data_IF_402008407458
#
_entry.id   IF_402008407458
#
_cell.length_a   1.000
_cell.length_b   1.000
_cell.length_c   1.000
_cell.angle_alpha   90.00
_cell.angle_beta   90.00
_cell.angle_gamma   90.00
#
_symmetry.space_group_name_H-M   'P 1'
#
loop_
_entity.id
_entity.type
_entity.pdbx_description
1 polymer ?
#
# COMPACT_ATOMS: atom_id res chain seq x y z
N UNK A 1 21.42 4.61 17.94
CA UNK A 1 20.79 3.09 17.31
C UNK A 1 19.82 2.57 16.55
N UNK A 2 19.57 2.06 15.62
CA UNK A 2 18.61 2.14 14.49
C UNK A 2 17.14 2.72 14.85
N UNK A 3 16.47 1.95 15.65
CA UNK A 3 15.40 2.19 16.72
C UNK A 3 15.09 3.93 16.50
N UNK A 4 16.12 4.22 17.90
CA UNK A 4 16.09 5.67 17.46
C UNK A 4 15.93 6.37 16.47
N UNK A 5 16.94 6.03 15.38
CA UNK A 5 17.16 6.86 14.07
C UNK A 5 15.86 6.83 13.10
N UNK A 6 14.87 5.68 13.46
CA UNK A 6 13.78 5.53 13.07
C UNK A 6 12.72 6.63 13.61
N UNK A 7 12.59 7.07 14.60
CA UNK A 7 11.74 8.47 15.29
C UNK A 7 12.16 9.24 15.02
N UNK A 8 13.61 9.69 14.21
CA UNK A 8 13.82 10.75 14.52
C UNK A 8 13.93 11.28 13.11
N UNK A 9 14.57 10.68 12.06
CA UNK A 9 14.54 10.97 10.98
C UNK A 9 13.66 10.81 9.66
N UNK A 10 13.18 11.81 8.93
CA UNK A 10 13.02 11.65 7.49
C UNK A 10 13.48 10.42 6.39
N UNK A 11 12.80 9.41 5.74
CA UNK A 11 12.97 8.34 5.11
C UNK A 11 14.28 8.67 4.07
N UNK A 12 14.42 9.89 3.42
CA UNK A 12 15.85 9.84 2.58
C UNK A 12 16.83 10.22 3.54
N UNK A 13 16.77 10.66 4.84
CA UNK A 13 17.98 11.22 5.44
C UNK A 13 18.27 9.63 6.12
N UNK A 14 17.11 8.57 6.60
CA UNK A 14 17.30 7.30 6.97
C UNK A 14 18.36 6.46 5.80
N UNK A 15 17.45 6.75 4.45
CA UNK A 15 18.35 5.76 3.17
C UNK A 15 19.62 6.29 3.24
N UNK A 16 20.19 7.40 2.86
CA UNK A 16 21.44 8.13 3.34
C UNK A 16 22.14 8.01 4.24
N UNK A 17 21.81 7.55 5.45
CA UNK A 17 22.59 7.20 6.82
C UNK A 17 22.68 5.47 6.77
N UNK A 18 21.89 4.91 6.67
CA UNK A 18 22.02 3.51 5.95
C UNK A 18 22.26 2.71 5.42
N UNK A 19 22.21 3.30 4.41
CA UNK A 19 22.46 2.32 3.08
C UNK A 19 23.83 1.90 2.33
N UNK A 20 24.87 2.93 2.89
CA UNK A 20 26.08 2.73 2.90
C UNK A 20 26.77 1.92 3.83
N UNK A 21 26.29 1.69 5.23
CA UNK A 21 26.36 0.63 6.13
C UNK A 21 25.96 -0.91 5.53
N UNK A 22 24.80 -1.03 4.97
CA UNK A 22 24.26 -2.04 4.64
C UNK A 22 25.06 -2.50 3.65
N UNK A 23 25.37 -1.67 2.65
CA UNK A 23 26.30 -2.44 1.48
C UNK A 23 27.48 -2.64 1.80
N UNK A 24 28.39 -1.66 2.94
CA UNK A 24 29.37 -2.28 3.58
C UNK A 24 29.47 -3.95 4.00
N UNK A 25 28.57 -3.96 4.63
CA UNK A 25 28.11 -5.12 5.48
C UNK A 25 27.62 -6.61 4.69
N UNK A 26 26.84 -6.15 3.66
CA UNK A 26 27.27 -7.06 2.08
C UNK A 26 28.07 -7.35 1.90
N UNK A 27 28.78 -6.25 1.66
CA UNK A 27 30.12 -6.80 1.06
C UNK A 27 31.25 -7.65 1.82
N UNK A 28 31.66 -7.36 2.96
CA UNK A 28 32.28 -8.03 4.20
C UNK A 28 31.63 -9.46 4.67
N UNK A 29 30.36 -9.66 4.41
CA UNK A 29 29.28 -10.74 4.49
C UNK A 29 30.21 -11.66 3.22
N UNK A 30 29.93 -11.34 1.98
CA UNK A 30 30.54 -11.94 0.77
C UNK A 30 31.69 -12.46 0.96
N UNK A 31 32.13 -11.44 0.98
CA UNK A 31 33.99 -11.58 1.53
C UNK A 31 34.15 -13.16 2.22
N UNK A 32 33.71 -13.07 3.03
CA UNK A 32 33.74 -13.81 4.10
C UNK A 32 33.40 -15.33 3.65
N UNK A 33 32.31 -15.36 3.00
CA UNK A 33 31.87 -16.68 2.71
C UNK A 33 33.51 -17.04 0.90
N UNK A 34 33.71 -15.84 0.22
CA UNK A 34 35.01 -16.36 -0.56
C UNK A 34 36.16 -16.83 0.08
N UNK A 35 36.52 -16.41 1.51
CA UNK A 35 37.82 -16.82 1.96
C UNK A 35 37.34 -18.30 2.58
N UNK A 36 36.19 -18.66 3.21
CA UNK A 36 36.28 -20.23 3.01
C UNK A 36 36.44 -20.70 2.09
N UNK A 37 36.99 -20.40 1.10
CA UNK A 37 37.12 -21.03 -0.43
C UNK A 37 38.85 -20.88 -0.50
N UNK A 38 38.98 -19.56 -0.06
CA UNK A 38 40.62 -19.42 -0.21
C UNK A 38 41.29 -20.27 0.62
N UNK A 39 40.83 -20.48 2.00
CA UNK A 39 41.26 -21.12 3.09
C UNK A 39 41.67 -22.79 2.94
N UNK A 40 40.44 -23.04 2.40
CA UNK A 40 40.12 -24.73 1.92
C UNK A 40 40.59 -25.06 0.40
N UNK A 41 40.47 -24.04 -0.28
CA UNK A 41 41.53 -24.75 -1.65
C UNK A 41 42.69 -25.59 -1.64
N UNK A 42 42.75 -26.61 -2.15
CA UNK A 42 44.01 -27.44 -2.11
C UNK A 42 44.77 -27.83 -0.86
N UNK A 43 43.66 -28.20 0.31
CA UNK A 43 43.87 -28.48 1.54
C UNK A 43 42.24 -29.75 1.84
N UNK A 44 41.14 -29.16 1.15
CA UNK A 44 40.20 -30.11 1.99
C UNK A 44 40.04 -30.89 0.43
N UNK A 45 39.22 -32.28 0.77
CA UNK A 45 38.78 -32.94 -0.30
C UNK A 45 37.25 -32.67 -1.34
N UNK A 46 37.55 -32.95 -1.98
CA UNK A 46 36.68 -32.76 -3.08
C UNK A 46 34.81 -32.78 -2.72
N UNK A 47 34.56 -33.49 -2.25
CA UNK A 47 33.39 -33.54 -1.59
C UNK A 47 33.26 -32.14 -0.24
N UNK A 48 34.29 -31.97 0.21
CA UNK A 48 34.13 -30.81 1.12
C UNK A 48 34.22 -29.76 0.24
N UNK A 49 34.79 -29.50 -0.79
CA UNK A 49 34.70 -28.24 -1.71
C UNK A 49 33.55 -28.10 -2.36
N UNK A 50 32.75 -29.15 -2.43
CA UNK A 50 31.66 -29.65 -3.76
C UNK A 50 30.47 -28.93 -2.68
N UNK A 51 30.46 -29.27 -0.91
CA UNK A 51 29.67 -28.90 -0.13
C UNK A 51 29.83 -27.70 -0.23
N UNK A 52 30.70 -26.96 0.03
CA UNK A 52 31.11 -25.90 0.67
C UNK A 52 30.37 -25.06 -0.47
N UNK A 53 30.53 -25.16 -1.88
CA UNK A 53 30.07 -24.51 -3.12
C UNK A 53 28.36 -24.75 -2.99
N UNK A 54 28.13 -25.48 -2.93
CA UNK A 54 26.55 -26.31 -2.59
C UNK A 54 26.01 -25.36 -1.58
N UNK A 55 26.68 -24.98 -0.29
CA UNK A 55 26.03 -24.04 0.55
C UNK A 55 26.46 -23.03 0.32
N UNK A 56 27.66 -22.08 -0.05
CA UNK A 56 27.63 -20.82 -0.71
C UNK A 56 26.58 -20.32 -1.85
N UNK A 57 26.13 -21.34 -2.71
CA UNK A 57 25.09 -20.94 -3.86
C UNK A 57 23.83 -21.02 -2.85
N UNK A 58 23.15 -21.80 -2.12
CA UNK A 58 21.96 -22.10 -0.78
C UNK A 58 21.75 -20.57 -0.53
N UNK A 59 22.85 -20.09 0.44
CA UNK A 59 23.03 -18.93 1.32
C UNK A 59 22.74 -17.65 -0.07
N UNK A 60 23.39 -17.69 -0.94
CA UNK A 60 23.80 -16.41 -2.37
C UNK A 60 21.83 -16.54 -3.11
N UNK A 61 21.41 -17.18 -2.65
CA UNK A 61 20.05 -17.90 -3.53
C UNK A 61 18.70 -17.09 -2.63
N UNK A 62 19.10 -17.62 -1.08
CA UNK A 62 18.15 -17.05 -0.35
C UNK A 62 18.46 -15.59 -0.31
N UNK A 63 19.40 -15.03 -0.07
CA UNK A 63 19.78 -13.57 0.04
C UNK A 63 19.33 -12.89 -0.94
N UNK A 64 19.19 -13.39 -2.68
CA UNK A 64 18.19 -13.23 -3.44
C UNK A 64 17.06 -12.71 -2.94
N UNK A 65 16.38 -13.48 -2.19
CA UNK A 65 14.89 -13.09 -2.06
C UNK A 65 14.63 -11.96 -0.72
N UNK A 66 15.66 -12.03 0.02
CA UNK A 66 15.57 -11.27 1.31
C UNK A 66 15.84 -10.14 1.03
N UNK A 67 17.08 -9.62 0.25
CA UNK A 67 17.38 -8.14 -0.19
C UNK A 67 16.43 -7.54 -1.14
N UNK A 68 15.54 -7.78 -1.30
CA UNK A 68 14.60 -7.25 -2.84
C UNK A 68 14.40 -5.46 -2.68
N UNK A 69 14.79 -5.12 -0.91
CA UNK A 69 14.39 -3.33 -1.08
C UNK A 69 15.50 -3.08 -1.85
N UNK A 70 17.01 -3.55 -1.66
CA UNK A 70 18.16 -2.48 -2.33
C UNK A 70 18.90 -3.63 -3.16
N UNK A 71 18.98 -3.33 -4.37
CA UNK A 71 19.84 -3.87 -5.57
C UNK A 71 21.16 -3.90 -5.35
N UNK A 72 21.20 -2.80 -4.54
CA UNK A 72 22.92 -2.32 -4.51
C UNK A 72 23.22 -3.14 -3.35
N UNK A 73 22.80 -3.13 -2.46
CA UNK A 73 23.42 -4.26 -1.55
C UNK A 73 23.58 -5.50 -1.63
N UNK A 74 22.52 -6.43 -2.66
CA UNK A 74 22.51 -7.31 -2.80
C UNK A 74 23.75 -7.51 -3.93
N UNK A 75 23.75 -6.67 -4.77
CA UNK A 75 24.62 -6.88 -6.18
C UNK A 75 26.41 -6.47 -5.55
N UNK A 76 26.22 -5.65 -4.45
CA UNK A 76 27.74 -5.98 -3.41
C UNK A 76 28.20 -7.29 -2.49
N UNK A 77 27.17 -7.91 -2.20
CA UNK A 77 27.27 -9.28 -1.73
C UNK A 77 27.59 -10.09 -2.72
N UNK A 78 26.69 -10.53 -4.08
CA UNK A 78 27.03 -11.20 -4.61
C UNK A 78 28.34 -11.30 -5.44
N UNK A 79 28.71 -9.71 -5.70
CA UNK A 79 30.03 -9.64 -6.35
C UNK A 79 31.35 -10.40 -5.39
N UNK A 80 31.18 -9.52 -4.59
CA UNK A 80 32.39 -10.40 -3.47
C UNK A 80 31.99 -11.50 -2.90
N UNK A 81 30.88 -11.97 -3.07
CA UNK A 81 31.10 -13.61 -2.41
C UNK A 81 30.62 -14.62 -3.54
N UNK A 82 29.61 -14.76 -4.58
CA UNK A 82 29.35 -15.53 -5.51
C UNK A 82 30.59 -15.37 -6.74
N UNK A 83 30.47 -14.35 -7.40
CA UNK A 83 31.57 -13.96 -8.40
C UNK A 83 33.00 -14.15 -8.07
N UNK A 84 33.29 -14.01 -6.66
CA UNK A 84 34.84 -14.22 -6.29
C UNK A 84 34.67 -15.87 -6.33
N UNK A 85 33.84 -16.62 -5.66
CA UNK A 85 34.01 -18.14 -5.51
C UNK A 85 33.63 -18.52 -7.17
N UNK A 86 33.40 -17.86 -8.02
CA UNK A 86 33.35 -18.64 -9.51
C UNK A 86 35.05 -18.40 -9.89
N UNK A 87 35.60 -17.57 -9.53
CA UNK A 87 36.92 -17.11 -9.82
C UNK A 87 37.89 -18.15 -9.35
N UNK A 88 37.65 -18.33 -8.17
CA UNK A 88 38.41 -19.02 -7.06
C UNK A 88 38.26 -20.54 -7.68
N UNK A 89 37.18 -21.06 -8.21
CA UNK A 89 36.88 -22.38 -8.70
C UNK A 89 38.21 -22.75 -9.58
N UNK A 90 38.81 -22.28 -9.37
CA UNK A 90 40.20 -22.83 -10.75
C UNK A 90 41.16 -23.43 -9.87
N UNK A 91 41.47 -22.56 -8.69
CA UNK A 91 42.16 -23.07 -7.71
C UNK A 91 41.31 -24.25 -6.59
N UNK A 92 40.22 -24.39 -6.92
CA UNK A 92 39.09 -25.14 -5.91
C UNK A 92 39.12 -26.62 -6.18
N UNK A 93 39.01 -26.75 -7.73
CA UNK A 93 38.46 -27.52 -8.61
C UNK A 93 39.46 -28.24 -9.63
N UNK A 94 41.09 -28.01 -9.03
CA UNK A 94 42.01 -28.01 -10.53
C UNK A 94 41.63 -28.89 -11.64
N UNK A 95 40.96 -29.82 -11.45
CA UNK A 95 41.02 -31.08 -12.50
C UNK A 95 38.91 -30.85 -13.11
N UNK A 96 38.54 -30.15 -12.25
CA UNK A 96 36.90 -29.92 -12.93
C UNK A 96 36.49 -28.53 -13.48
N UNK A 97 37.70 -27.51 -13.15
CA UNK A 97 37.14 -26.09 -13.00
C UNK A 97 36.36 -25.78 -14.44
N UNK A 98 36.46 -26.34 -15.54
CA UNK A 98 36.04 -26.34 -16.54
C UNK A 98 34.58 -26.69 -16.67
N UNK A 99 33.84 -27.41 -15.89
CA UNK A 99 32.57 -27.54 -15.43
C UNK A 99 31.96 -26.73 -15.17
N UNK A 100 32.91 -26.35 -13.35
CA UNK A 100 32.15 -25.51 -12.33
C UNK A 100 31.98 -24.26 -13.13
N UNK A 101 32.88 -23.69 -13.56
CA UNK A 101 32.89 -22.60 -14.21
C UNK A 101 31.73 -21.65 -14.83
N UNK A 102 31.30 -22.98 -15.69
CA UNK A 102 30.06 -22.27 -16.70
C UNK A 102 28.42 -22.94 -15.53
N UNK A 103 29.01 -23.76 -14.92
CA UNK A 103 27.70 -24.48 -14.01
C UNK A 103 27.24 -23.00 -13.10
N UNK A 104 28.38 -22.43 -12.52
CA UNK A 104 28.38 -21.18 -11.50
C UNK A 104 27.86 -19.85 -12.13
N UNK A 105 28.47 -19.85 -13.58
CA UNK A 105 28.04 -18.69 -14.42
C UNK A 105 26.57 -18.27 -14.60
N UNK A 106 26.04 -19.83 -15.50
CA UNK A 106 24.58 -19.89 -14.98
C UNK A 106 23.75 -19.73 -14.39
N UNK A 107 24.23 -20.05 -12.95
CA UNK A 107 23.51 -20.35 -11.74
C UNK A 107 23.43 -18.50 -11.64
N UNK A 108 24.56 -17.98 -11.28
CA UNK A 108 24.74 -16.52 -11.44
C UNK A 108 24.14 -15.63 -11.93
N UNK A 109 23.89 -16.33 -13.41
CA UNK A 109 22.52 -15.49 -14.31
C UNK A 109 21.40 -15.39 -13.64
N UNK A 110 20.93 -16.50 -13.31
CA UNK A 110 19.37 -17.34 -12.91
C UNK A 110 19.14 -16.49 -11.59
N UNK A 111 20.18 -16.38 -10.95
CA UNK A 111 19.93 -15.68 -9.60
C UNK A 111 20.48 -14.21 -10.02
N UNK A 112 21.01 -13.47 -10.54
CA UNK A 112 20.62 -12.00 -11.28
C UNK A 112 19.58 -11.63 -11.59
N UNK A 113 18.90 -12.61 -12.51
CA UNK A 113 17.46 -12.89 -12.99
C UNK A 113 16.44 -12.46 -11.67
N UNK A 114 16.44 -13.74 -11.05
CA UNK A 114 15.71 -13.67 -10.07
C UNK A 114 15.60 -12.48 -9.47
N UNK A 115 16.75 -12.14 -8.62
CA UNK A 115 17.09 -10.71 -7.59
C UNK A 115 16.28 -9.38 -8.61
N UNK A 116 16.65 -9.50 -9.58
CA UNK A 116 15.83 -8.12 -10.48
C UNK A 116 14.88 -8.46 -10.82
N UNK A 117 13.91 -9.95 -10.65
CA UNK A 117 12.45 -9.65 -10.75
C UNK A 117 11.98 -9.40 -9.79
N UNK A 118 12.17 -9.90 -8.39
CA UNK A 118 12.15 -9.84 -6.84
C UNK A 118 12.36 -8.22 -6.59
N UNK A 119 13.22 -7.65 -7.24
CA UNK A 119 13.33 -6.10 -6.97
C UNK A 119 12.03 -4.78 -7.76
N UNK A 120 11.75 -5.38 -8.54
CA UNK A 120 10.45 -4.93 -9.37
C UNK A 120 9.58 -5.50 -8.67
N UNK A 121 9.19 -6.71 -8.38
CA UNK A 121 7.99 -7.10 -7.83
C UNK A 121 7.58 -6.31 -5.89
N UNK A 122 9.05 -5.96 -5.26
CA UNK A 122 8.92 -5.15 -4.24
C UNK A 122 8.48 -3.62 -4.78
N UNK A 123 9.08 -3.28 -5.83
CA UNK A 123 8.74 -1.73 -5.77
C UNK A 123 7.68 -1.39 -6.41
N UNK A 124 6.91 -2.66 -7.08
CA UNK A 124 5.83 -2.17 -7.85
C UNK A 124 4.66 -2.92 -6.53
N UNK A 125 4.59 -3.59 -4.89
CA UNK A 125 4.07 -3.68 -4.19
C UNK A 125 3.95 -2.48 -3.31
N UNK A 126 5.18 -1.65 -3.35
CA UNK A 126 5.43 -0.35 -2.33
C UNK A 126 4.35 0.70 -3.32
N UNK A 127 4.54 0.85 -4.62
CA UNK A 127 3.69 1.57 -5.15
C UNK A 127 2.11 1.40 -5.31
N UNK A 128 1.73 -0.10 -5.26
CA UNK A 128 0.66 -0.01 -5.36
C UNK A 128 -0.16 -0.26 -3.89
N UNK A 129 0.38 -0.08 -2.66
CA UNK A 129 -0.20 0.07 -1.10
C UNK A 129 0.07 1.43 -1.20
N UNK A 130 1.31 2.68 -1.32
CA UNK A 130 1.00 4.13 -1.26
C UNK A 130 -0.86 4.38 -1.76
N UNK A 131 -0.82 4.07 -3.30
CA UNK A 131 -1.98 3.83 -3.77
C UNK A 131 -3.66 3.78 -3.71
N UNK A 132 -3.23 2.70 -2.86
CA UNK A 132 -4.53 1.86 -2.34
C UNK A 132 -4.49 3.30 -0.75
N UNK A 133 -3.54 3.57 -0.27
CA UNK A 133 -3.48 4.58 0.85
C UNK A 133 -4.13 5.42 0.65
N UNK A 134 -3.98 6.76 -0.32
CA UNK A 134 -4.04 7.86 -1.32
C UNK A 134 -5.85 7.79 -1.63
N UNK A 135 -5.76 6.45 -2.27
CA UNK A 135 -7.52 6.13 -2.56
C UNK A 135 -8.51 6.07 -1.59
N UNK A 136 -8.07 5.27 -0.06
CA UNK A 136 -8.21 5.31 0.86
C UNK A 136 -9.20 6.68 1.17
N UNK A 137 -8.34 7.44 1.57
CA UNK A 137 -8.17 8.57 1.77
C UNK A 137 -9.25 9.40 1.36
N UNK A 138 -8.86 9.91 -0.17
CA UNK A 138 -10.27 10.45 -0.97
C UNK A 138 -11.21 10.07 -0.71
N UNK A 139 -11.54 8.49 -0.50
CA UNK A 139 -12.94 8.12 -0.36
C UNK A 139 -13.40 8.27 1.12
N UNK A 140 -12.82 8.49 1.76
CA UNK A 140 -12.84 8.65 3.19
C UNK A 140 -13.44 10.16 3.13
N UNK A 141 -12.83 11.36 2.81
CA UNK A 141 -13.06 12.75 2.54
C UNK A 141 -14.47 12.66 1.62
N UNK A 142 -14.33 11.99 0.49
CA UNK A 142 -16.02 11.95 -0.18
C UNK A 142 -16.90 11.68 0.57
N UNK A 143 -16.69 10.77 1.41
CA UNK A 143 -18.16 10.30 1.92
C UNK A 143 -18.55 10.84 2.91
N UNK A 144 -17.43 11.22 4.22
CA UNK A 144 -17.65 13.07 4.67
C UNK A 144 -18.33 14.31 4.23
N UNK A 145 -18.57 14.17 3.29
CA UNK A 145 -18.95 15.74 2.40
C UNK A 145 -20.17 14.76 1.77
N UNK A 146 -20.60 14.22 1.37
CA UNK A 146 -21.15 13.69 1.02
C UNK A 146 -22.31 13.33 2.51
N UNK A 147 -22.05 12.39 3.39
CA UNK A 147 -22.43 12.59 4.97
C UNK A 147 -23.23 13.88 5.11
N UNK A 148 -22.17 15.08 5.24
CA UNK A 148 -22.34 16.52 5.30
C UNK A 148 -23.72 17.34 4.81
N UNK A 149 -23.60 16.81 3.55
CA UNK A 149 -24.25 17.16 2.17
C UNK A 149 -25.93 16.40 2.46
N UNK A 150 -26.37 15.63 2.54
CA UNK A 150 -26.63 14.77 2.99
C UNK A 150 -27.89 15.32 4.57
N UNK A 151 -26.95 15.43 5.71
CA UNK A 151 -27.71 16.10 7.08
C UNK A 151 -28.19 17.41 6.41
N UNK A 152 -27.28 18.48 5.93
CA UNK A 152 -28.10 19.89 5.24
C UNK A 152 -28.99 19.68 4.44
N UNK A 153 -29.40 18.54 3.49
CA UNK A 153 -30.45 18.73 2.95
C UNK A 153 -31.74 18.11 3.88
N UNK A 154 -31.14 17.03 4.68
CA UNK A 154 -32.20 16.60 5.86
C UNK A 154 -32.68 17.98 6.55
N UNK A 155 -31.80 18.39 7.19
CA UNK A 155 -32.33 19.58 8.01
C UNK A 155 -33.15 20.84 7.08
N UNK A 156 -32.80 21.07 6.07
CA UNK A 156 -33.25 21.86 5.00
C UNK A 156 -34.78 21.44 5.37
N UNK A 157 -34.93 20.30 4.61
CA UNK A 157 -36.22 19.68 4.47
C UNK A 157 -37.64 19.68 5.79
N UNK A 158 -36.85 19.20 6.97
CA UNK A 158 -37.24 19.48 7.70
C UNK A 158 -37.71 20.84 8.16
N UNK A 159 -36.77 21.65 8.45
CA UNK A 159 -37.25 22.95 8.39
C UNK A 159 -38.42 23.81 7.48
N UNK A 160 -38.36 23.33 6.55
CA UNK A 160 -38.99 24.15 5.16
C UNK A 160 -40.33 23.57 5.62
N UNK A 161 -40.59 22.04 5.68
CA UNK A 161 -41.89 21.52 6.49
C UNK A 161 -42.31 22.33 7.57
N UNK A 162 -42.04 22.39 8.07
CA UNK A 162 -42.41 23.14 9.79
C UNK A 162 -42.82 24.65 9.36
N UNK A 163 -42.17 25.28 8.53
CA UNK A 163 -42.64 26.67 8.36
C UNK A 163 -43.46 27.23 6.78
N UNK A 164 -43.69 25.51 6.65
CA UNK A 164 -44.66 25.70 5.59
C UNK A 164 -46.21 24.83 6.40
N UNK A 165 -45.73 24.17 7.40
CA UNK A 165 -47.17 24.06 8.00
C UNK A 165 -47.75 24.70 8.89
N UNK A 166 -46.58 25.41 9.32
CA UNK A 166 -47.55 26.54 10.48
C UNK A 166 -48.49 27.78 9.31
N UNK A 167 -48.26 28.12 8.12
CA UNK A 167 -49.35 29.63 7.46
C UNK A 167 -50.70 28.42 6.70
N UNK A 168 -50.14 27.04 6.86
CA UNK A 168 -51.35 26.17 6.27
C UNK A 168 -52.36 26.66 7.26
N UNK A 169 -51.84 25.81 8.67
CA UNK A 169 -52.36 25.89 9.47
C UNK A 169 -53.53 27.13 10.21
N UNK A 170 -52.53 28.50 9.89
CA UNK A 170 -53.34 29.57 10.36
C UNK A 170 -54.24 29.84 9.11
N UNK A 171 -53.77 29.64 7.88
CA UNK A 171 -54.98 29.60 7.04
C UNK A 171 -56.45 28.62 7.32
N UNK A 172 -56.23 27.42 7.56
CA UNK A 172 -57.07 26.36 7.92
C UNK A 172 -58.53 26.90 9.08
N UNK A 173 -57.76 27.58 10.20
CA UNK A 173 -58.34 27.72 11.25
C UNK A 173 -59.07 29.51 10.80
N UNK A 174 -58.42 30.25 9.96
CA UNK A 174 -59.25 31.45 9.41
C UNK A 174 -60.53 30.97 8.47
N UNK A 175 -60.05 29.96 7.71
CA UNK A 175 -61.24 29.06 6.75
C UNK A 175 -62.68 28.70 7.83
N UNK A 176 -61.64 28.03 8.51
CA UNK A 176 -63.42 27.52 9.52
C UNK A 176 -63.93 28.53 10.23
N UNK A 177 -63.44 29.69 10.89
CA UNK A 177 -63.79 30.54 11.64
C UNK A 177 -64.84 31.80 10.69
N UNK A 178 -64.13 31.74 8.96
CA UNK A 178 -65.04 32.43 8.01
C UNK A 178 -66.57 31.13 8.15
N UNK A 179 -66.44 30.07 7.83
CA UNK A 179 -67.38 29.15 7.62
C UNK A 179 -68.37 28.98 8.75
N UNK A 180 -68.11 28.80 9.86
CA UNK A 180 -68.63 29.30 10.94
C UNK A 180 -70.16 30.06 10.70
N UNK A 181 -69.06 31.25 10.49
CA UNK A 181 -69.96 33.05 10.43
C UNK A 181 -70.92 33.13 9.14
N UNK A 182 -70.46 32.41 8.13
CA UNK A 182 -71.29 32.33 6.55
C UNK A 182 -72.89 32.11 6.90
N UNK A 183 -73.54 33.18 6.22
CA UNK A 183 -74.62 32.98 5.96
C UNK A 183 -75.10 32.75 4.96
N UNK A 184 -73.84 32.85 3.69
CA UNK A 184 -74.14 32.93 2.16
C UNK A 184 -74.01 31.58 1.53
N UNK A 185 -75.03 30.89 1.10
CA UNK A 185 -75.49 30.02 0.51
C UNK A 185 -74.19 29.58 -0.56
N UNK A 186 -74.39 30.79 -1.43
CA UNK A 186 -73.38 31.23 -2.58
C UNK A 186 -72.01 30.71 -2.57
N UNK A 187 -71.00 30.65 -1.28
CA UNK A 187 -70.00 31.20 -0.56
C UNK A 187 -69.45 29.66 0.11
N UNK A 188 -70.77 29.02 0.51
CA UNK A 188 -70.46 27.78 1.29
C UNK A 188 -69.80 26.55 0.48
N UNK A 189 -69.93 26.69 -0.69
CA UNK A 189 -69.17 25.66 -1.84
C UNK A 189 -67.44 25.72 -1.66
N UNK A 190 -67.19 27.16 -2.06
CA UNK A 190 -66.19 27.50 -2.31
C UNK A 190 -65.32 27.43 -0.59
N UNK A 191 -65.87 27.86 0.11
CA UNK A 191 -65.16 27.45 1.53
C UNK A 191 -64.98 25.93 1.94
N UNK A 192 -65.67 24.66 1.27
CA UNK A 192 -65.49 23.26 1.33
C UNK A 192 -64.31 23.06 0.50
N UNK A 193 -64.25 23.79 -0.91
CA UNK A 193 -63.10 23.55 -1.91
C UNK A 193 -62.20 23.90 -1.85
N UNK A 194 -61.95 25.06 -0.63
CA UNK A 194 -60.89 25.84 -0.03
C UNK A 194 -60.05 24.52 1.04
N UNK A 195 -61.01 24.34 2.11
CA UNK A 195 -60.80 23.53 3.11
C UNK A 195 -60.04 22.23 2.29
N UNK A 196 -60.72 21.65 1.19
CA UNK A 196 -60.52 20.48 1.34
C UNK A 196 -58.98 20.22 0.34
N UNK A 197 -58.67 21.58 -0.63
CA UNK A 197 -57.06 22.21 -0.61
C UNK A 197 -55.74 22.62 0.16
N UNK A 198 -56.39 23.20 1.44
CA UNK A 198 -55.61 23.09 2.49
C UNK A 198 -55.57 21.96 3.18
N UNK A 199 -56.02 20.50 3.42
CA UNK A 199 -56.00 19.61 3.93
C UNK A 199 -55.58 18.90 3.30
N UNK A 200 -55.43 18.47 1.27
CA UNK A 200 -54.44 18.61 1.08
C UNK A 200 -53.23 18.55 0.69
N UNK A 201 -52.79 19.33 0.94
CA UNK A 201 -51.40 20.05 1.37
C UNK A 201 -50.72 20.01 2.73
N UNK A 202 -52.02 20.08 4.00
CA UNK A 202 -51.37 19.45 5.07
C UNK A 202 -50.90 18.16 5.54
N UNK A 203 -51.16 16.90 4.42
CA UNK A 203 -51.32 15.71 4.44
C UNK A 203 -49.65 15.52 3.20
N UNK A 204 -48.89 16.24 2.31
CA UNK A 204 -47.74 16.75 1.59
C UNK A 204 -46.52 16.92 2.66
N UNK A 205 -47.03 17.52 4.08
CA UNK A 205 -45.76 17.95 4.82
C UNK A 205 -45.89 16.93 5.96
#
# INVERSE_FOLDING_TARGET
>A
SHAHDLEALDAPQLVRKWLPRMELMALLHGAGLSTAVVLTAGRASYEFQLLLYVSIAAITAGNATHQNASLSVFMRFFCSGWLTCTFLSIWAFPEHWHYVIPLALLFALAIYRDALAAHHFFVHQVRLEERSRQLIAQLKVARENAETALQEKNLFLSTASHDLRQPIHAMSMLVEAIAQRNRDEAIAPLLGDLRNGMGSMNLMF
#
